data_IF_333703083072
#
_entry.id   IF_333703083072
#
_cell.length_a   1.000
_cell.length_b   1.000
_cell.length_c   1.000
_cell.angle_alpha   90.00
_cell.angle_beta   90.00
_cell.angle_gamma   90.00
#
_symmetry.space_group_name_H-M   'P 1'
#
loop_
_entity.id
_entity.type
_entity.pdbx_description
1 polymer ?
#
# COMPACT_ATOMS: atom_id res chain seq x y z
N UNK A 1 5.57 -22.84 5.45
CA UNK A 1 4.47 -21.49 5.40
C UNK A 1 5.12 -20.53 6.36
N UNK A 2 5.44 -19.35 5.97
CA UNK A 2 6.49 -18.75 6.33
C UNK A 2 5.01 -17.39 6.81
N UNK A 3 5.10 -16.83 8.44
CA UNK A 3 4.28 -16.21 8.63
C UNK A 3 4.69 -14.65 8.46
N UNK A 4 4.22 -13.94 7.92
CA UNK A 4 4.86 -12.23 7.77
C UNK A 4 4.15 -11.66 8.81
N UNK A 5 4.85 -10.92 9.85
CA UNK A 5 4.80 -10.31 10.66
C UNK A 5 4.39 -9.19 10.72
N UNK A 6 3.53 -8.41 11.94
CA UNK A 6 3.44 -6.64 11.87
C UNK A 6 5.06 -6.48 12.05
N UNK A 7 6.34 -6.92 12.35
CA UNK A 7 7.41 -6.00 12.51
C UNK A 7 8.12 -6.38 11.65
N UNK A 8 7.88 -7.40 10.66
CA UNK A 8 8.61 -7.45 9.54
C UNK A 8 8.01 -6.28 8.55
N UNK A 9 6.51 -5.81 8.48
CA UNK A 9 5.77 -5.08 7.42
C UNK A 9 6.51 -3.51 8.14
N UNK A 10 6.64 -3.16 9.55
CA UNK A 10 7.01 -2.24 10.39
C UNK A 10 8.29 -2.21 9.65
N UNK A 11 9.52 -3.37 9.29
CA UNK A 11 10.80 -2.89 9.02
C UNK A 11 11.09 -2.52 7.41
N UNK A 12 9.72 -3.11 6.56
CA UNK A 12 10.26 -3.19 5.20
C UNK A 12 9.13 -1.29 5.30
N UNK A 13 8.75 -0.96 5.80
CA UNK A 13 8.04 0.08 5.82
C UNK A 13 9.04 1.22 6.36
N UNK A 14 9.42 1.48 7.51
CA UNK A 14 10.52 2.37 7.53
C UNK A 14 11.86 2.00 6.80
N UNK A 15 12.15 1.19 6.23
CA UNK A 15 13.39 0.99 5.02
C UNK A 15 13.26 2.09 3.92
N UNK A 16 11.67 1.95 3.36
CA UNK A 16 11.01 2.73 2.27
C UNK A 16 11.11 4.08 2.98
N UNK A 17 10.51 4.40 4.16
CA UNK A 17 10.47 5.93 4.99
C UNK A 17 11.98 6.95 4.59
N UNK A 18 13.15 5.81 5.12
CA UNK A 18 14.39 5.97 4.93
C UNK A 18 15.22 6.38 3.53
N UNK A 19 14.34 5.92 2.97
CA UNK A 19 14.72 5.71 1.11
C UNK A 19 16.13 4.65 1.21
N UNK A 20 16.29 3.84 1.86
CA UNK A 20 16.48 2.60 2.24
C UNK A 20 16.05 1.09 0.87
N UNK A 21 14.81 1.18 0.43
CA UNK A 21 13.99 1.13 -0.22
C UNK A 21 13.37 2.02 -1.53
N UNK A 22 13.71 1.64 -2.28
CA UNK A 22 12.89 2.34 -3.38
C UNK A 22 11.07 1.86 -3.11
N UNK A 23 10.13 2.64 -3.95
CA UNK A 23 8.96 2.48 -4.08
C UNK A 23 9.13 1.23 -4.96
N UNK A 24 9.35 0.71 -5.61
CA UNK A 24 9.39 -0.73 -6.94
C UNK A 24 10.27 -1.74 -5.75
N UNK A 25 11.08 -1.82 -5.54
CA UNK A 25 11.76 -2.45 -4.54
C UNK A 25 10.87 -3.33 -3.63
N UNK A 26 9.61 -2.01 -2.64
CA UNK A 26 8.52 -2.45 -1.47
C UNK A 26 7.60 -2.76 -2.34
N UNK A 27 7.45 -2.60 -4.18
CA UNK A 27 6.71 -3.21 -4.41
C UNK A 27 6.70 -4.55 -4.84
N UNK A 28 7.83 -4.51 -5.71
CA UNK A 28 8.25 -6.55 -5.87
C UNK A 28 8.30 -7.12 -4.84
N UNK A 29 8.50 -6.66 -3.35
CA UNK A 29 8.53 -7.41 -2.27
C UNK A 29 6.87 -8.06 -1.94
N UNK A 30 5.90 -6.94 -1.95
CA UNK A 30 4.57 -7.25 -1.84
C UNK A 30 3.53 -7.89 -2.92
N UNK A 31 4.23 -8.30 -4.03
CA UNK A 31 3.77 -9.01 -5.07
C UNK A 31 4.46 -10.60 -4.65
N UNK A 32 6.05 -10.88 -4.06
CA UNK A 32 6.35 -12.03 -4.26
C UNK A 32 5.92 -12.80 -2.93
N UNK A 33 4.74 -12.05 -2.00
CA UNK A 33 4.41 -12.30 -0.86
C UNK A 33 2.52 -12.53 -0.52
N UNK A 34 1.93 -11.55 -1.53
CA UNK A 34 0.54 -11.30 -1.04
C UNK A 34 0.26 -12.18 -1.88
N UNK A 35 -1.35 -12.99 -1.71
CA UNK A 35 -1.44 -14.67 -1.72
C UNK A 35 -0.19 -15.27 -2.88
N UNK A 36 0.30 -15.64 -2.19
CA UNK A 36 1.40 -16.43 -2.89
C UNK A 36 1.17 -17.38 -1.79
N UNK A 37 1.40 -19.05 -2.59
CA UNK A 37 1.49 -20.43 -1.92
C UNK A 37 2.49 -19.70 -0.90
N UNK A 38 3.01 -20.45 0.27
CA UNK A 38 4.01 -20.60 1.45
C UNK A 38 3.81 -19.14 2.36
N UNK A 39 3.17 -17.81 2.08
CA UNK A 39 3.16 -17.06 2.85
C UNK A 39 1.93 -16.77 3.45
N UNK A 40 1.68 -16.42 4.94
CA UNK A 40 0.09 -16.19 5.53
C UNK A 40 0.59 -14.95 6.11
N UNK A 41 -0.14 -14.37 5.79
CA UNK A 41 -0.06 -12.52 7.04
C UNK A 41 -0.27 -13.10 8.30
N UNK A 42 -0.15 -12.27 9.52
CA UNK A 42 -0.16 -12.82 10.84
C UNK A 42 -1.82 -12.35 11.31
N UNK A 43 -1.92 -11.72 10.65
CA UNK A 43 -3.50 -10.88 11.10
C UNK A 43 -4.01 -10.08 9.87
N UNK A 44 -5.31 -9.90 9.88
CA UNK A 44 -5.92 -8.22 8.94
C UNK A 44 -5.54 -7.25 8.51
N UNK A 45 -4.60 -7.38 9.90
CA UNK A 45 -4.00 -5.59 9.10
C UNK A 45 -2.63 -5.52 8.24
N UNK A 46 -1.45 -6.51 8.55
CA UNK A 46 -0.48 -7.47 8.16
C UNK A 46 -1.32 -7.50 6.59
N UNK A 47 -2.11 -8.28 6.40
CA UNK A 47 -3.32 -8.48 5.44
C UNK A 47 -3.57 -7.34 4.38
N UNK A 48 -4.28 -6.38 5.33
CA UNK A 48 -4.78 -5.10 4.52
C UNK A 48 -3.59 -4.37 4.16
N UNK A 49 -2.29 -3.77 4.91
CA UNK A 49 -1.04 -3.48 4.32
C UNK A 49 -0.47 -4.07 3.13
N UNK A 50 -0.09 -5.38 3.42
CA UNK A 50 0.49 -6.07 2.47
C UNK A 50 -0.37 -6.10 0.60
N UNK A 51 -1.58 -6.11 1.12
CA UNK A 51 -2.60 -5.60 -0.32
C UNK A 51 -2.51 -4.65 -1.19
N UNK A 52 -2.15 -3.24 -0.19
CA UNK A 52 -1.14 -1.73 -0.24
C UNK A 52 -0.03 -2.18 -1.14
N UNK A 53 0.69 -2.67 -0.42
CA UNK A 53 1.95 -2.93 -1.32
C UNK A 53 2.32 -3.62 -2.54
N UNK A 54 1.29 -4.66 -2.85
CA UNK A 54 1.26 -5.26 -3.88
C UNK A 54 0.26 -4.50 -5.43
N UNK A 55 -0.34 -3.39 -5.18
CA UNK A 55 -0.31 -2.71 -5.75
C UNK A 55 -0.09 -1.22 -5.59
N UNK A 56 1.33 -0.77 -4.76
CA UNK A 56 1.50 0.18 -4.51
C UNK A 56 1.11 1.17 -5.79
N UNK A 57 1.73 0.55 -6.89
CA UNK A 57 2.18 1.66 -8.45
C UNK A 57 0.51 2.01 -8.62
N UNK A 58 -0.56 1.44 -8.66
CA UNK A 58 -1.56 1.64 -8.85
C UNK A 58 -2.42 2.36 -7.95
N UNK A 59 -2.64 2.36 -6.87
CA UNK A 59 -2.96 3.33 -5.64
C UNK A 59 -2.51 4.32 -5.40
N UNK A 60 -1.07 4.33 -6.18
CA UNK A 60 -0.53 5.87 -5.60
C UNK A 60 -0.10 5.41 -3.96
N UNK A 61 0.50 4.73 -3.38
CA UNK A 61 0.48 4.18 -2.04
C UNK A 61 2.28 5.17 -2.19
N UNK A 62 2.36 6.05 -0.97
CA UNK A 62 4.09 6.48 -1.13
C UNK A 62 4.69 6.83 0.41
N UNK A 63 5.80 7.25 0.27
CA UNK A 63 6.00 6.86 1.57
C UNK A 63 5.49 8.06 2.44
N UNK A 64 4.80 9.12 2.17
CA UNK A 64 3.78 10.08 2.89
C UNK A 64 2.62 9.55 3.11
N UNK A 65 2.41 7.88 3.28
CA UNK A 65 1.34 7.10 3.52
C UNK A 65 1.73 6.23 4.65
N UNK A 66 2.83 6.48 5.04
CA UNK A 66 3.82 4.89 5.99
C UNK A 66 3.37 5.33 7.61
N UNK A 67 3.04 7.27 7.61
CA UNK A 67 2.75 7.27 8.96
C UNK A 67 1.55 6.44 9.10
N UNK A 68 0.53 6.86 8.27
CA UNK A 68 -1.11 6.12 8.56
C UNK A 68 -0.94 4.53 8.22
N UNK A 69 -0.18 3.63 8.16
CA UNK A 69 0.47 2.34 7.74
C UNK A 69 1.34 2.09 9.42
N UNK A 70 2.19 2.69 9.64
CA UNK A 70 2.82 2.37 10.76
C UNK A 70 1.46 2.51 12.61
N UNK A 71 0.63 3.55 12.45
CA UNK A 71 -0.37 3.84 13.01
C UNK A 71 -1.21 2.32 13.28
N UNK A 72 -1.60 1.59 11.78
CA UNK A 72 -2.21 0.56 12.02
C UNK A 72 -1.84 -0.59 12.49
N UNK A 73 -0.14 -0.78 12.28
CA UNK A 73 0.16 -1.64 13.32
C UNK A 73 0.65 -1.30 14.59
N UNK A 74 0.01 -0.28 15.15
CA UNK A 74 0.18 -0.28 16.89
C UNK A 74 -0.89 -0.54 17.25
N UNK A 75 -2.26 -1.06 16.06
CA UNK A 75 -3.55 -1.13 16.98
C UNK A 75 -3.33 -2.54 17.86
N UNK A 76 -4.45 -2.50 19.16
CA UNK A 76 -3.99 -4.21 19.62
C UNK A 76 -4.29 -4.80 18.72
N UNK A 77 -4.22 -6.28 19.16
CA UNK A 77 -4.79 -7.94 18.61
C UNK A 77 -6.10 -7.45 18.68
N UNK A 78 -7.42 -8.02 17.92
CA UNK A 78 -8.54 -7.82 18.54
C UNK A 78 -8.92 -6.20 18.15
N UNK A 79 -8.21 -5.67 17.80
CA UNK A 79 -9.12 -4.13 17.16
C UNK A 79 -8.48 -3.65 15.70
N UNK A 80 -8.78 -5.19 14.65
CA UNK A 80 -8.64 -4.97 13.08
C UNK A 80 -9.18 -3.93 12.66
N UNK A 81 -10.35 -4.10 13.28
CA UNK A 81 -11.79 -3.65 12.68
C UNK A 81 -11.30 -2.31 12.75
N UNK A 82 -11.35 -1.17 13.74
CA UNK A 82 -11.22 -0.06 14.14
C UNK A 82 -9.60 0.40 13.52
N UNK A 83 -8.56 0.01 13.18
CA UNK A 83 -7.59 -0.10 12.33
C UNK A 83 -8.11 0.22 10.79
N UNK A 84 -8.95 -0.73 10.28
CA UNK A 84 -9.19 -0.60 9.01
C UNK A 84 -10.12 0.62 8.84
N UNK A 85 -11.29 0.74 9.65
CA UNK A 85 -12.13 2.07 9.80
C UNK A 85 -11.36 3.31 9.85
N UNK A 86 -10.04 3.25 10.41
CA UNK A 86 -8.86 4.13 10.15
C UNK A 86 -8.31 4.73 8.83
N UNK A 87 -8.18 3.30 8.35
CA UNK A 87 -6.94 3.80 6.89
C UNK A 87 -8.53 4.24 6.29
N UNK A 88 -9.48 3.61 6.36
CA UNK A 88 -10.95 4.10 5.10
C UNK A 88 -10.93 5.59 4.98
N UNK A 89 -11.07 5.89 6.95
CA UNK A 89 -11.47 7.26 6.84
C UNK A 89 -10.03 8.29 6.65
N UNK A 90 -8.90 7.82 6.73
CA UNK A 90 -7.81 8.80 5.42
C UNK A 90 -8.05 8.51 4.43
N UNK A 91 -8.05 7.75 3.58
CA UNK A 91 -8.33 7.79 2.24
C UNK A 91 -9.28 8.41 1.80
N UNK A 92 -10.52 9.08 2.79
CA UNK A 92 -11.18 10.01 2.32
C UNK A 92 -10.45 11.62 2.31
N UNK A 93 -9.26 11.84 2.96
CA UNK A 93 -8.68 12.94 3.13
C UNK A 93 -7.69 13.46 1.70
N UNK A 94 -7.78 12.27 0.53
CA UNK A 94 -6.75 11.89 -0.36
C UNK A 94 -7.15 12.67 -1.54
N UNK A 95 -6.27 13.95 -2.00
CA UNK A 95 -6.73 13.64 -3.52
C UNK A 95 -6.61 13.33 -4.41
N UNK A 96 -6.49 11.98 -4.92
CA UNK A 96 -5.68 11.45 -6.13
C UNK A 96 -5.23 12.57 -7.37
N UNK A 97 -6.61 13.52 -7.73
CA UNK A 97 -6.10 13.95 -8.53
C UNK A 97 -4.52 14.61 -8.46
N UNK A 98 -4.73 15.74 -7.48
CA UNK A 98 -3.40 16.08 -6.94
C UNK A 98 -1.89 15.08 -6.87
N UNK A 99 -2.28 13.78 -6.49
CA UNK A 99 -0.61 12.82 -6.17
C UNK A 99 -1.18 12.29 -8.21
N UNK A 100 -1.88 12.22 -8.72
CA UNK A 100 -1.38 11.66 -9.86
C UNK A 100 -0.77 12.61 -10.67
N UNK A 101 -0.84 14.48 -10.65
CA UNK A 101 -0.25 15.01 -11.01
C UNK A 101 1.19 15.38 -10.92
N UNK A 102 1.66 14.74 -9.37
CA UNK A 102 2.89 15.00 -8.54
C UNK A 102 3.26 14.18 -9.23
N UNK A 103 2.67 12.64 -9.39
CA UNK A 103 4.19 11.73 -9.37
C UNK A 103 3.66 11.19 -11.16
N UNK A 104 3.33 12.19 -12.09
CA UNK A 104 3.12 12.30 -13.57
C UNK A 104 4.49 11.62 -13.99
N UNK A 105 5.77 12.31 -13.85
CA UNK A 105 6.74 11.91 -14.25
C UNK A 105 7.88 10.85 -13.68
N UNK A 106 7.41 10.60 -12.78
CA UNK A 106 7.52 9.70 -11.79
C UNK A 106 8.50 7.94 -12.54
N UNK A 107 9.46 7.56 -12.57
CA UNK A 107 9.71 5.94 -13.22
C UNK A 107 8.30 5.11 -13.11
N UNK A 108 8.37 4.91 -11.49
CA UNK A 108 7.41 4.24 -11.22
C UNK A 108 6.04 4.17 -11.87
N UNK A 109 5.63 5.25 -10.44
CA UNK A 109 4.27 5.70 -10.58
C UNK A 109 3.55 5.97 -12.35
N UNK A 110 4.58 6.86 -12.91
CA UNK A 110 3.92 8.00 -14.12
C UNK A 110 3.12 6.91 -14.81
N UNK A 111 3.10 5.78 -15.10
CA UNK A 111 2.46 5.09 -16.07
C UNK A 111 1.28 4.72 -15.69
N UNK A 112 0.74 4.91 -14.52
CA UNK A 112 -0.49 4.81 -13.89
C UNK A 112 -1.21 6.14 -13.70
N UNK A 113 -0.86 7.40 -13.47
CA UNK A 113 -0.02 8.46 -13.54
C UNK A 113 -1.25 9.49 -14.72
N UNK A 114 -0.12 8.92 -15.58
CA UNK A 114 -0.29 9.07 -17.36
C UNK A 114 -0.88 7.66 -18.42
N UNK A 115 -2.09 6.58 -17.97
CA UNK A 115 -2.39 5.56 -18.48
C UNK A 115 -2.52 5.94 -20.30
N UNK A 116 -2.24 5.43 -21.19
CA UNK A 116 -2.09 5.60 -22.25
C UNK A 116 -3.96 5.43 -22.94
N UNK A 117 -4.37 6.09 -23.73
CA UNK A 117 -6.05 6.18 -24.18
C UNK A 117 -6.36 4.82 -24.57
N UNK A 118 -6.05 4.25 -24.71
CA UNK A 118 -6.71 2.58 -24.54
C UNK A 118 -6.28 1.43 -23.24
N UNK A 119 -5.86 1.81 -22.42
CA UNK A 119 -5.80 1.40 -20.76
C UNK A 119 -6.21 2.07 -19.68
N UNK A 120 -7.24 3.42 -20.51
CA UNK A 120 -7.90 4.11 -18.99
C UNK A 120 -8.46 3.47 -18.28
N UNK A 121 -8.13 3.38 -16.73
CA UNK A 121 -9.48 2.17 -16.14
C UNK A 121 -10.56 2.91 -15.98
N UNK A 122 -11.66 1.90 -15.94
CA UNK A 122 -13.02 2.62 -15.59
C UNK A 122 -12.20 3.09 -14.41
N UNK A 123 -12.93 3.85 -13.24
CA UNK A 123 -13.03 3.97 -12.43
C UNK A 123 -13.10 3.15 -10.84
N UNK A 124 -12.10 2.87 -10.43
CA UNK A 124 -12.38 1.68 -9.45
C UNK A 124 -13.53 2.34 -8.71
N UNK A 125 -13.73 3.76 -8.06
CA UNK A 125 -14.56 4.39 -7.37
C UNK A 125 -16.25 3.80 -7.54
N UNK A 126 -16.27 2.74 -8.37
CA UNK A 126 -17.50 2.51 -8.74
C UNK A 126 -18.18 1.11 -8.71
N UNK A 127 -17.41 0.28 -7.40
CA UNK A 127 -17.61 -1.02 -7.52
C UNK A 127 -17.40 -1.36 -5.85
N UNK A 128 -17.95 -0.16 -5.04
CA UNK A 128 -18.31 -0.67 -3.52
C UNK A 128 -19.79 0.44 -3.69
#
# INVERSE_FOLDING_TARGET
MHVITRNEIRSILLSWKRGEMSSAEVHDWGEQRYAVDGFEPEDEIVNEILSNLDILDINLVTPEDIPDFLRMLDYPRGQEAEALAFLDKRGESFDLQDRMRHYADDPFYGRFCNPPPTERPKPWWRFW
#
